data_IF_267491132687
#
_entry.id   IF_267491132687
#
_cell.length_a   1.000
_cell.length_b   1.000
_cell.length_c   1.000
_cell.angle_alpha   90.00
_cell.angle_beta   90.00
_cell.angle_gamma   90.00
#
_symmetry.space_group_name_H-M   'P 1'
#
loop_
_entity.id
_entity.type
_entity.pdbx_description
1 polymer ?
#
# COMPACT_ATOMS: atom_id res chain seq x y z
N UNK A 1 5.97 19.46 1.91
CA UNK A 1 6.02 19.32 0.70
C UNK A 1 4.82 17.76 0.51
N UNK A 2 3.93 18.02 -0.43
CA UNK A 2 3.42 16.96 -0.80
C UNK A 2 3.49 15.89 -2.20
N UNK A 3 3.31 14.77 -1.50
CA UNK A 3 4.17 14.06 -2.54
C UNK A 3 3.14 13.89 -3.70
N UNK A 4 2.17 12.84 -3.51
CA UNK A 4 1.29 12.75 -4.59
C UNK A 4 0.98 11.55 -4.94
N UNK A 5 2.11 11.17 -5.12
CA UNK A 5 1.88 10.00 -6.01
C UNK A 5 2.85 8.92 -5.52
N UNK A 6 2.91 8.57 -3.84
CA UNK A 6 3.25 7.55 -3.38
C UNK A 6 2.66 5.88 -3.70
N UNK A 7 3.72 5.31 -4.39
CA UNK A 7 3.10 3.91 -4.73
C UNK A 7 4.11 2.91 -4.67
N UNK A 8 4.09 1.80 -4.84
CA UNK A 8 5.30 0.91 -4.52
C UNK A 8 6.12 0.56 -5.94
N UNK A 9 5.88 1.36 -7.21
CA UNK A 9 6.72 1.37 -8.40
C UNK A 9 7.92 2.68 -7.92
N UNK A 10 7.65 3.97 -6.41
CA UNK A 10 8.49 5.08 -6.27
C UNK A 10 8.98 4.90 -5.13
N UNK A 11 8.92 3.42 -4.93
CA UNK A 11 9.64 2.88 -3.56
C UNK A 11 10.87 2.14 -3.96
N UNK A 12 11.93 2.78 -3.68
CA UNK A 12 13.39 2.24 -3.70
C UNK A 12 14.15 1.33 -2.31
N UNK A 13 13.81 0.39 -2.74
CA UNK A 13 14.78 -0.21 -1.16
C UNK A 13 16.54 -0.17 -1.33
N UNK A 14 17.07 0.11 -0.51
CA UNK A 14 18.49 0.56 -0.29
C UNK A 14 19.36 -0.62 0.27
N UNK A 15 20.79 -0.54 0.17
CA UNK A 15 21.51 -1.82 0.07
C UNK A 15 20.79 -2.74 1.75
N UNK A 16 20.94 -1.09 2.78
CA UNK A 16 20.44 -2.17 3.64
C UNK A 16 19.08 -2.06 4.84
N UNK A 17 18.47 -2.45 3.42
CA UNK A 17 16.76 -2.72 3.57
C UNK A 17 16.47 -1.44 4.03
N UNK A 18 16.52 -0.21 4.02
CA UNK A 18 16.26 1.03 3.84
C UNK A 18 14.98 1.54 2.94
N UNK A 19 14.13 2.18 3.17
CA UNK A 19 12.82 2.27 1.99
C UNK A 19 12.82 3.89 1.52
N UNK A 20 13.45 4.08 0.01
CA UNK A 20 13.37 5.44 -0.19
C UNK A 20 12.32 6.13 -1.02
N UNK A 21 11.52 6.84 -1.05
CA UNK A 21 10.68 7.58 -1.79
C UNK A 21 11.28 8.19 -3.13
N UNK A 22 11.25 7.94 -4.46
CA UNK A 22 11.23 8.50 -5.74
C UNK A 22 10.31 9.27 -6.55
N UNK A 23 10.90 9.64 -7.69
CA UNK A 23 9.94 10.37 -8.13
C UNK A 23 8.73 11.59 -7.91
N UNK A 24 9.67 12.66 -7.77
CA UNK A 24 9.12 13.71 -7.06
C UNK A 24 7.78 14.89 -8.23
N UNK A 25 8.02 14.20 -9.42
CA UNK A 25 7.23 14.65 -11.05
C UNK A 25 6.19 15.24 -10.32
N UNK A 26 5.24 14.89 -9.71
CA UNK A 26 4.16 15.17 -8.76
C UNK A 26 4.38 16.46 -7.34
N UNK A 27 5.16 15.94 -7.38
CA UNK A 27 5.85 16.80 -5.79
C UNK A 27 5.30 18.01 -5.84
N UNK A 28 5.11 18.80 -5.05
CA UNK A 28 4.12 19.92 -4.51
C UNK A 28 4.86 20.71 -3.25
N UNK A 29 5.46 21.93 -3.36
CA UNK A 29 5.85 22.59 -1.84
C UNK A 29 4.53 23.45 -1.74
N UNK A 30 4.05 23.34 -0.40
CA UNK A 30 2.92 23.90 -0.24
C UNK A 30 2.54 23.96 1.12
N UNK A 31 2.58 25.01 1.80
CA UNK A 31 3.02 25.28 3.04
C UNK A 31 1.58 25.89 3.72
N UNK A 32 0.59 25.89 2.82
CA UNK A 32 -0.60 26.41 3.30
C UNK A 32 -1.30 26.43 2.10
N UNK A 33 -1.33 25.77 0.92
CA UNK A 33 -2.20 26.33 -0.15
C UNK A 33 -2.84 24.13 -0.56
N UNK A 34 -4.49 24.81 -0.56
CA UNK A 34 -5.02 23.39 -1.07
C UNK A 34 -5.06 23.54 -2.30
N UNK A 35 -4.93 22.55 -3.33
CA UNK A 35 -4.90 21.83 -4.73
C UNK A 35 -5.55 21.33 -5.34
N UNK A 36 -6.08 21.39 -6.50
CA UNK A 36 -7.42 20.79 -7.11
C UNK A 36 -7.18 20.21 -8.45
N UNK A 37 -5.48 19.84 -8.50
CA UNK A 37 -4.80 18.92 -9.79
C UNK A 37 -5.00 17.27 -9.10
N UNK A 38 -5.37 16.90 -10.34
CA UNK A 38 -6.19 15.58 -10.55
C UNK A 38 -4.76 15.06 -11.12
N UNK A 39 -3.73 13.86 -10.20
CA UNK A 39 -2.76 13.61 -10.32
C UNK A 39 -2.82 12.07 -9.58
N UNK A 40 -1.38 11.20 -9.99
CA UNK A 40 -1.26 9.70 -9.40
C UNK A 40 -1.84 8.47 -9.77
N UNK A 41 -1.63 7.42 -9.49
CA UNK A 41 -2.08 6.55 -9.95
C UNK A 41 -3.60 6.25 -9.20
N UNK A 42 -4.38 5.85 -10.03
CA UNK A 42 -5.90 5.16 -10.30
C UNK A 42 -6.13 4.70 -8.57
N UNK A 43 -5.91 3.71 -8.50
CA UNK A 43 -6.20 2.91 -7.00
C UNK A 43 -5.47 3.80 -6.05
N UNK A 44 -4.93 4.58 -6.19
CA UNK A 44 -3.77 5.29 -5.04
C UNK A 44 -4.48 6.74 -4.61
N UNK A 45 -5.46 7.46 -5.58
CA UNK A 45 -6.26 8.36 -5.33
C UNK A 45 -7.20 8.08 -3.71
N UNK A 46 -7.01 9.92 -3.20
CA UNK A 46 -8.28 9.93 -2.37
C UNK A 46 -9.01 10.39 -2.74
N UNK A 47 -10.64 10.42 -2.40
CA UNK A 47 -11.82 11.08 -2.39
C UNK A 47 -11.90 12.13 -3.42
N UNK A 48 -10.79 13.48 -2.10
CA UNK A 48 -11.39 14.20 -2.34
C UNK A 48 -10.13 14.58 -3.66
N UNK A 49 -9.41 13.94 -3.84
CA UNK A 49 -8.75 14.19 -5.35
C UNK A 49 -9.57 13.86 -6.82
N UNK A 50 -10.28 12.66 -6.45
CA UNK A 50 -11.39 11.89 -7.18
C UNK A 50 -13.01 13.40 -7.29
N UNK A 51 -13.21 14.14 -6.43
CA UNK A 51 -14.37 15.02 -6.35
C UNK A 51 -13.61 16.21 -6.69
N UNK A 52 -12.52 16.53 -7.10
CA UNK A 52 -11.72 17.89 -7.45
C UNK A 52 -12.01 18.89 -6.38
N UNK A 53 -12.19 18.52 -5.27
CA UNK A 53 -12.17 19.09 -3.87
C UNK A 53 -10.50 19.52 -3.97
N UNK A 54 -10.44 20.96 -2.79
CA UNK A 54 -9.25 21.06 -2.83
C UNK A 54 -8.76 20.26 -1.49
N UNK A 55 -7.58 19.84 -1.73
CA UNK A 55 -6.47 18.78 -0.79
C UNK A 55 -4.97 19.38 -0.09
N UNK A 56 -4.61 19.00 0.78
CA UNK A 56 -3.52 18.94 1.20
C UNK A 56 -2.60 17.54 1.57
N UNK A 57 -1.19 17.66 2.53
CA UNK A 57 -0.91 16.80 2.52
C UNK A 57 -1.06 15.29 3.18
N UNK A 58 -2.45 15.41 3.14
CA UNK A 58 -3.49 14.50 3.85
C UNK A 58 -3.76 13.33 2.88
N UNK A 59 -3.33 13.48 1.84
CA UNK A 59 -3.31 12.64 0.48
C UNK A 59 -2.31 11.81 0.82
N UNK A 60 -1.30 12.34 1.28
CA UNK A 60 -0.45 11.54 1.14
C UNK A 60 -0.37 10.23 1.88
N UNK A 61 -0.94 10.86 3.32
CA UNK A 61 -1.67 9.67 4.44
C UNK A 61 -2.86 8.29 3.88
N UNK A 62 -3.65 9.06 2.91
CA UNK A 62 -4.32 7.84 2.46
C UNK A 62 -3.51 7.01 1.13
N UNK A 63 -2.62 7.53 0.66
CA UNK A 63 -2.00 6.77 0.23
C UNK A 63 -1.28 5.65 0.70
N UNK A 64 -0.55 6.19 2.23
CA UNK A 64 0.06 5.28 2.93
C UNK A 64 -0.76 4.08 3.54
N UNK A 65 -2.23 4.19 3.53
CA UNK A 65 -3.15 3.67 4.08
C UNK A 65 -2.90 2.53 3.09
N UNK A 66 -3.84 2.76 1.27
CA UNK A 66 -3.34 2.00 0.22
C UNK A 66 -2.22 0.74 0.06
N UNK A 67 -1.13 1.78 0.47
CA UNK A 67 0.04 0.86 0.59
C UNK A 67 0.10 -0.06 1.41
N UNK A 68 -0.30 0.19 2.44
CA UNK A 68 -0.01 -0.68 3.83
C UNK A 68 -1.13 -1.52 3.52
N UNK A 69 -1.97 -1.46 2.77
CA UNK A 69 -2.73 -2.66 2.98
C UNK A 69 -2.52 -3.71 1.37
N UNK A 70 -2.26 -3.04 0.68
CA UNK A 70 -1.34 -3.47 -0.63
C UNK A 70 -0.88 -4.25 -0.39
N UNK A 71 0.74 -4.12 0.77
CA UNK A 71 1.66 -5.00 1.03
C UNK A 71 1.07 -6.34 1.89
N UNK A 72 0.23 -5.83 2.34
CA UNK A 72 -0.84 -7.25 3.46
C UNK A 72 -1.53 -8.21 2.32
N UNK A 73 -2.28 -7.84 1.57
CA UNK A 73 -3.32 -8.38 0.55
C UNK A 73 -2.26 -8.67 -0.79
N UNK A 74 -1.92 -8.26 -1.20
CA UNK A 74 -0.93 -8.57 -2.37
C UNK A 74 -1.87 -7.62 -3.56
N UNK A 75 -3.14 -6.71 -3.18
CA UNK A 75 -3.77 -5.75 -4.29
C UNK A 75 -3.87 -4.55 -3.53
N UNK A 76 -4.64 -3.68 -4.51
CA UNK A 76 -4.25 -2.55 -3.28
C UNK A 76 -6.37 -2.93 -2.92
N UNK A 77 -6.81 -1.66 -1.76
CA UNK A 77 -8.22 -2.32 -1.36
C UNK A 77 -9.51 -1.97 -2.15
N UNK A 78 -8.94 -0.91 -3.32
CA UNK A 78 -10.58 -0.90 -3.76
C UNK A 78 -10.45 -1.12 -5.56
N UNK A 79 -9.51 -1.97 -5.97
CA UNK A 79 -8.97 -2.30 -7.11
C UNK A 79 -10.66 -2.83 -7.55
N UNK A 80 -11.63 -2.71 -8.67
CA UNK A 80 -12.53 -3.36 -9.55
C UNK A 80 -11.97 -2.80 -11.13
N UNK A 81 -12.75 -3.59 -11.92
CA UNK A 81 -13.07 -4.26 -13.07
C UNK A 81 -13.36 -2.50 -13.97
N UNK A 82 -12.09 -1.52 -14.29
CA UNK A 82 -12.53 -0.08 -14.92
C UNK A 82 -12.63 0.81 -13.57
N UNK A 83 -12.71 1.91 -14.36
CA UNK A 83 -12.56 3.11 -13.85
C UNK A 83 -13.17 3.68 -13.07
N UNK A 84 -14.48 3.30 -13.55
CA UNK A 84 -15.91 3.72 -12.68
C UNK A 84 -15.88 3.02 -11.29
N UNK A 85 -16.00 1.99 -11.62
CA UNK A 85 -16.59 1.33 -10.04
C UNK A 85 -15.29 1.24 -9.28
N UNK A 86 -13.54 1.78 -9.64
CA UNK A 86 -12.84 2.11 -8.55
C UNK A 86 -13.09 2.88 -8.34
N UNK A 87 -13.20 3.99 -8.56
CA UNK A 87 -13.81 5.27 -7.95
C UNK A 87 -15.18 5.63 -7.19
N UNK A 88 -16.49 4.61 -7.51
CA UNK A 88 -17.21 4.25 -6.55
C UNK A 88 -16.28 3.84 -5.01
N UNK A 89 -15.92 2.38 -5.21
CA UNK A 89 -15.05 1.96 -4.24
C UNK A 89 -14.42 3.09 -3.13
N UNK A 90 -13.54 3.99 -3.93
CA UNK A 90 -13.01 4.99 -3.08
C UNK A 90 -14.08 5.79 -2.37
N UNK A 91 -14.61 5.97 -3.39
CA UNK A 91 -15.78 7.52 -2.78
C UNK A 91 -16.26 6.76 -1.80
N UNK A 92 -17.23 5.52 -1.58
CA UNK A 92 -17.42 4.69 -0.58
C UNK A 92 -16.75 4.72 0.52
N UNK A 93 -15.32 4.08 0.34
CA UNK A 93 -14.21 3.86 1.15
C UNK A 93 -15.00 2.11 1.74
N UNK A 94 -15.17 1.73 0.54
CA UNK A 94 -15.58 0.29 0.34
C UNK A 94 -14.28 -1.13 1.10
N UNK A 95 -13.74 -0.91 2.28
CA UNK A 95 -12.79 -1.21 2.42
C UNK A 95 -13.39 -3.14 3.17
N UNK A 96 -12.72 -3.73 2.44
CA UNK A 96 -12.89 -4.91 3.12
C UNK A 96 -11.34 -5.66 2.88
N UNK A 97 -11.23 -6.47 4.14
CA UNK A 97 -10.43 -7.34 4.72
C UNK A 97 -9.86 -8.90 4.52
N UNK A 98 -9.11 -9.67 4.31
CA UNK A 98 -9.19 -11.11 4.13
C UNK A 98 -9.02 -11.23 5.85
N UNK A 99 -9.37 -12.84 5.54
CA UNK A 99 -9.48 -13.09 7.32
C UNK A 99 -7.84 -13.30 7.64
N UNK A 100 -6.32 -13.32 7.04
CA UNK A 100 -5.36 -13.67 7.70
C UNK A 100 -4.83 -11.96 8.20
N UNK A 101 -5.59 -10.91 7.41
CA UNK A 101 -4.86 -9.34 8.30
C UNK A 101 -5.45 -9.47 9.49
N UNK A 102 -4.59 -8.96 10.81
CA UNK A 102 -4.71 -8.97 11.69
C UNK A 102 -5.62 -7.76 12.13
N UNK A 103 -6.33 -7.85 13.10
CA UNK A 103 -7.34 -6.89 13.91
C UNK A 103 -6.36 -5.50 14.13
N UNK A 104 -5.02 -5.60 14.88
CA UNK A 104 -4.65 -4.28 15.07
C UNK A 104 -3.95 -3.85 13.36
N UNK A 105 -3.18 -4.25 12.56
CA UNK A 105 -3.42 -4.10 11.30
C UNK A 105 -4.72 -3.32 10.47
N UNK A 106 -5.85 -4.14 9.89
CA UNK A 106 -7.46 -3.45 10.19
C UNK A 106 -7.40 -2.20 10.83
N UNK A 107 -7.35 -1.76 11.97
CA UNK A 107 -7.37 -1.02 12.60
C UNK A 107 -6.71 -0.09 12.29
N UNK A 108 -5.01 0.03 12.16
CA UNK A 108 -4.36 1.04 11.00
C UNK A 108 -5.01 1.57 9.80
N UNK A 109 -5.20 0.50 8.85
CA UNK A 109 -5.60 1.16 7.52
C UNK A 109 -6.51 1.99 7.72
N UNK A 110 -7.40 1.46 8.34
CA UNK A 110 -8.92 1.61 8.65
C UNK A 110 -8.96 3.48 8.89
N UNK A 111 -7.54 3.70 10.03
CA UNK A 111 -7.76 5.12 10.53
C UNK A 111 -6.95 5.78 9.32
N UNK A 112 -6.34 5.61 8.57
CA UNK A 112 -5.16 5.93 7.18
C UNK A 112 -6.44 6.29 6.28
N UNK A 113 -6.99 5.16 5.88
CA UNK A 113 -8.39 5.53 4.69
C UNK A 113 -9.43 6.05 5.08
N UNK A 114 -9.08 7.02 5.73
CA UNK A 114 -10.86 7.70 6.17
C UNK A 114 -11.17 9.09 5.32
N UNK A 115 -12.82 8.63 4.81
CA UNK A 115 -13.66 9.94 3.77
C UNK A 115 -13.01 11.23 4.16
N UNK A 116 -13.17 11.38 5.65
CA UNK A 116 -12.70 12.75 5.64
C UNK A 116 -11.57 13.02 5.89
N UNK A 117 -10.46 13.81 5.26
CA UNK A 117 -9.20 14.33 5.25
C UNK A 117 -8.84 14.65 6.83
N UNK A 118 -9.74 15.23 7.41
CA UNK A 118 -9.33 15.75 8.93
C UNK A 118 -9.57 14.37 10.10
N UNK A 119 -10.21 13.72 9.73
CA UNK A 119 -10.17 12.30 9.91
C UNK A 119 -9.03 11.09 10.23
N UNK A 120 -8.44 11.82 8.87
CA UNK A 120 -7.25 10.54 8.65
C UNK A 120 -6.36 10.55 10.13
N UNK A 121 -5.42 9.41 10.67
CA UNK A 121 -4.63 9.33 11.37
C UNK A 121 -3.47 10.17 11.42
N UNK A 122 -3.37 11.53 11.65
CA UNK A 122 -1.87 12.00 11.87
C UNK A 122 -0.35 11.06 11.43
N UNK A 123 0.49 11.51 10.20
CA UNK A 123 1.57 10.88 10.10
C UNK A 123 2.48 10.61 11.73
N UNK A 124 2.53 11.83 12.60
CA UNK A 124 2.94 11.89 13.97
C UNK A 124 2.50 10.87 14.94
N UNK A 125 1.25 9.78 14.81
CA UNK A 125 0.66 9.21 15.56
C UNK A 125 0.86 7.70 14.92
N UNK A 126 1.20 7.45 13.75
CA UNK A 126 1.55 6.54 12.74
C UNK A 126 2.34 5.54 13.63
N UNK A 127 3.74 6.07 13.94
CA UNK A 127 4.72 5.14 14.24
C UNK A 127 4.30 4.75 15.88
N UNK A 128 3.02 5.18 16.75
CA UNK A 128 2.65 5.10 18.03
C UNK A 128 1.61 4.17 17.93
N UNK A 129 1.22 3.83 16.35
CA UNK A 129 0.02 2.68 16.39
C UNK A 129 0.86 1.42 16.66
N UNK A 130 -0.16 0.34 17.79
CA UNK A 130 0.51 -0.70 18.41
C UNK A 130 1.12 -1.64 17.20
N UNK A 131 0.17 -2.02 15.98
CA UNK A 131 0.92 -2.58 15.02
C UNK A 131 2.09 -2.18 14.39
N UNK A 132 2.19 -0.83 14.02
CA UNK A 132 3.59 -0.29 13.95
C UNK A 132 4.66 -0.39 14.99
N UNK A 133 4.46 0.04 16.43
CA UNK A 133 5.58 -0.48 17.36
C UNK A 133 5.81 -1.47 17.56
N UNK A 134 4.58 -3.12 17.64
CA UNK A 134 5.38 -4.01 17.70
C UNK A 134 6.50 -4.58 16.62
N UNK A 135 6.15 -4.31 15.26
CA UNK A 135 6.90 -4.48 14.18
C UNK A 135 8.12 -4.08 14.55
N UNK A 136 8.13 -3.16 14.63
CA UNK A 136 9.58 -1.97 14.77
C UNK A 136 10.03 -2.45 15.58
N UNK A 137 9.80 -3.05 16.97
CA UNK A 137 10.46 -3.74 18.23
C UNK A 137 11.05 -5.31 17.52
N UNK A 138 10.22 -5.67 17.04
CA UNK A 138 10.51 -7.33 16.23
C UNK A 138 12.24 -7.26 15.70
N UNK A 139 11.85 -6.17 14.81
CA UNK A 139 13.18 -5.41 13.72
C UNK A 139 14.35 -5.31 14.42
N UNK A 140 14.00 -4.84 15.49
CA UNK A 140 15.21 -3.77 16.32
C UNK A 140 15.74 -4.99 17.14
N UNK A 141 15.01 -6.19 17.57
CA UNK A 141 15.42 -6.95 18.33
C UNK A 141 15.88 -8.63 17.46
N UNK A 142 16.04 -7.77 15.92
CA UNK A 142 16.59 -8.76 14.98
C UNK A 142 16.17 -10.16 15.01
N UNK A 143 14.72 -10.35 15.77
CA UNK A 143 13.47 -11.45 15.24
C UNK A 143 13.16 -12.21 14.06
N UNK A 144 13.28 -11.36 13.30
CA UNK A 144 12.89 -11.62 11.75
C UNK A 144 14.82 -11.42 10.73
N UNK A 145 15.06 -12.46 10.96
CA UNK A 145 16.24 -12.21 10.08
C UNK A 145 15.67 -12.49 8.99
N UNK A 146 16.90 -11.42 8.06
CA UNK A 146 16.64 -11.56 6.41
C UNK A 146 17.09 -12.36 6.16
N UNK A 147 16.95 -13.60 5.88
CA UNK A 147 17.52 -14.82 4.86
C UNK A 147 18.13 -14.37 3.98
N UNK A 148 18.97 -13.79 2.95
CA UNK A 148 19.34 -13.55 1.62
C UNK A 148 18.99 -14.72 1.00
N UNK A 149 17.68 -14.69 0.21
CA UNK A 149 17.56 -15.60 -1.14
C UNK A 149 18.07 -15.34 -1.97
N UNK A 150 18.92 -16.88 -2.35
CA UNK A 150 19.71 -16.72 -3.55
C UNK A 150 18.32 -16.81 -4.69
N UNK A 151 18.38 -15.84 -5.63
CA UNK A 151 17.63 -15.99 -6.82
C UNK A 151 17.66 -14.15 -7.76
N UNK A 152 19.18 -15.19 -8.70
CA UNK A 152 19.67 -13.98 -9.70
C UNK A 152 18.10 -13.77 -10.64
N UNK A 153 17.92 -12.21 -10.37
CA UNK A 153 16.55 -12.24 -11.44
C UNK A 153 17.15 -12.26 -13.12
N UNK A 154 15.84 -13.29 -13.49
CA UNK A 154 15.83 -13.54 -15.02
C UNK A 154 14.74 -12.49 -15.56
N UNK A 155 15.67 -11.38 -17.00
CA UNK A 155 15.20 -10.21 -17.13
C UNK A 155 14.34 -10.91 -17.82
N UNK A 156 12.48 -9.96 -17.70
CA UNK A 156 11.29 -10.15 -18.67
C UNK A 156 10.60 -10.93 -17.39
N UNK A 157 10.22 -9.73 -16.62
CA UNK A 157 8.77 -10.32 -15.93
C UNK A 157 8.12 -9.57 -16.14
N UNK A 158 6.46 -8.91 -16.16
CA UNK A 158 5.80 -7.41 -15.60
C UNK A 158 6.34 -7.29 -14.19
N UNK A 159 6.46 -6.27 -14.02
CA UNK A 159 6.72 -5.16 -12.86
C UNK A 159 5.17 -5.44 -12.05
N UNK A 160 4.58 -6.59 -11.32
CA UNK A 160 3.08 -6.49 -10.87
C UNK A 160 3.57 -7.83 -9.27
N UNK A 161 4.12 -7.76 -8.67
CA UNK A 161 4.87 -8.23 -7.75
C UNK A 161 5.97 -7.77 -6.71
N UNK A 162 5.21 -7.30 -5.97
CA UNK A 162 5.84 -6.91 -4.45
C UNK A 162 7.36 -7.56 -3.83
N UNK A 163 8.18 -7.65 -4.11
CA UNK A 163 9.11 -8.63 -4.24
C UNK A 163 8.84 -9.38 -2.69
N UNK A 164 9.19 -10.72 -2.87
CA UNK A 164 9.07 -11.37 -1.40
C UNK A 164 9.80 -10.99 -0.75
N UNK A 165 10.86 -10.39 -0.47
CA UNK A 165 11.87 -9.59 0.29
C UNK A 165 10.93 -8.24 1.71
N UNK A 166 10.03 -7.43 0.68
CA UNK A 166 9.55 -6.70 1.57
C UNK A 166 8.18 -7.26 2.60
N UNK A 167 7.38 -8.45 1.69
CA UNK A 167 6.57 -9.22 2.47
C UNK A 167 7.72 -9.90 3.39
N UNK A 168 7.99 -10.16 3.50
CA UNK A 168 9.20 -11.08 4.38
C UNK A 168 9.70 -9.68 5.66
N UNK A 169 9.93 -8.34 5.11
CA UNK A 169 10.84 -7.68 6.20
C UNK A 169 8.95 -7.05 7.19
N UNK A 170 7.67 -7.17 6.16
CA UNK A 170 6.50 -6.85 7.45
C UNK A 170 6.10 -8.09 8.02
N UNK A 171 6.83 -8.59 8.00
CA UNK A 171 6.80 -10.30 9.10
C UNK A 171 5.13 -10.81 8.11
N UNK A 172 4.96 -10.93 7.48
CA UNK A 172 3.75 -11.82 6.19
C UNK A 172 4.43 -12.56 5.62
N UNK A 173 3.26 -13.29 6.11
CA UNK A 173 3.96 -15.00 5.75
C UNK A 173 3.51 -14.93 4.09
N UNK A 174 3.88 -15.46 2.78
CA UNK A 174 3.92 -15.73 1.80
C UNK A 174 2.35 -15.94 1.67
N UNK A 175 1.71 -15.81 0.14
CA UNK A 175 0.56 -16.44 -0.04
C UNK A 175 0.45 -17.73 -0.56
N UNK A 176 -0.50 -18.54 -0.16
CA UNK A 176 -0.61 -20.18 -0.09
C UNK A 176 -0.99 -20.12 -1.93
N UNK A 177 0.31 -20.44 -2.42
CA UNK A 177 0.06 -20.92 -3.95
C UNK A 177 -1.14 -21.95 -4.40
N UNK A 178 -2.46 -21.27 -4.68
CA UNK A 178 -3.60 -21.70 -5.26
C UNK A 178 -2.78 -22.68 -6.30
N UNK A 179 -3.46 -24.25 -5.40
CA UNK A 179 -3.00 -25.61 -6.07
C UNK A 179 -4.21 -25.83 -7.33
N UNK A 180 -3.68 -25.60 -8.70
CA UNK A 180 -4.22 -26.13 -9.97
C UNK A 180 -4.36 -27.56 -9.62
N UNK A 181 -5.94 -28.00 -9.66
CA UNK A 181 -6.67 -29.63 -9.54
C UNK A 181 -6.68 -29.59 -11.36
N UNK A 182 -5.07 -30.18 -11.75
CA UNK A 182 -5.69 -30.91 -12.92
C UNK A 182 -6.62 -31.94 -12.94
N UNK A 183 -7.85 -31.94 -13.62
CA UNK A 183 -8.57 -33.05 -13.94
C UNK A 183 -8.56 -33.54 -15.28
N UNK A 184 -8.24 -34.57 -15.65
CA UNK A 184 -7.46 -35.50 -16.90
C UNK A 184 -8.78 -35.83 -17.33
N UNK A 185 -9.01 -35.64 -18.30
CA UNK A 185 -9.27 -36.35 -20.13
C UNK A 185 -10.11 -37.74 -19.70
N UNK A 186 -10.82 -38.22 -20.71
CA UNK A 186 -11.30 -39.20 -21.55
C UNK A 186 -12.39 -39.16 -22.65
N UNK A 187 -11.72 -39.32 -23.96
CA UNK A 187 -12.14 -39.94 -24.90
C UNK A 187 -13.95 -40.31 -24.90
N UNK A 188 -14.40 -39.95 -25.81
CA UNK A 188 -15.16 -41.10 -27.13
C UNK A 188 -15.59 -40.09 -28.20
#
# INVERSE_FOLDING_TARGET
>A
MIHRDIKPENLLLGYRGEIKIADFGWSVHAPSSRRNTLCGTLDYLPPEMIENKEHDHTVDIWSLGVLTYEFMCGHPPFEAEGHSETYRRILKVDLKFPPHVSPEARDLVTRLLRRDPKQRLPLSKVKEHVWVARHTQELASGAVAMQPGSTTPSAHAPVSRIPAALMAAAGLGAPAAAGGGGGGSAAV
#
